data_IF_399650147076
#
_entry.id   IF_399650147076
#
_cell.length_a   1.000
_cell.length_b   1.000
_cell.length_c   1.000
_cell.angle_alpha   90.00
_cell.angle_beta   90.00
_cell.angle_gamma   90.00
#
_symmetry.space_group_name_H-M   'P 1'
#
loop_
_entity.id
_entity.type
_entity.pdbx_description
1 polymer ?
#
# COMPACT_ATOMS: atom_id res chain seq x y z
N UNK A 1 -24.43 6.50 6.12
CA UNK A 1 -25.18 5.67 5.48
C UNK A 1 -25.19 5.18 4.26
N UNK A 2 -24.95 6.42 2.98
CA UNK A 2 -25.66 6.09 1.73
C UNK A 2 -24.34 5.63 1.69
N UNK A 3 -22.94 5.91 1.36
CA UNK A 3 -21.91 5.50 0.99
C UNK A 3 -21.90 4.07 1.51
N UNK A 4 -22.00 4.03 2.63
CA UNK A 4 -21.87 2.11 2.60
C UNK A 4 -22.73 1.57 1.70
N UNK A 5 -24.01 1.47 1.68
CA UNK A 5 -25.13 1.09 1.04
C UNK A 5 -24.06 0.71 -0.68
N UNK A 6 -23.89 2.13 -1.26
CA UNK A 6 -23.15 2.23 -2.79
C UNK A 6 -22.01 0.68 -2.58
N UNK A 7 -21.45 1.17 -1.59
CA UNK A 7 -20.00 -0.07 -1.42
C UNK A 7 -20.18 -1.59 -1.42
N UNK A 8 -21.11 -1.59 -0.24
CA UNK A 8 -21.73 -3.18 0.07
C UNK A 8 -22.67 -3.68 -1.43
N UNK A 9 -23.16 -2.47 -2.46
CA UNK A 9 -23.61 -3.16 -4.10
C UNK A 9 -22.29 -4.03 -4.96
N UNK A 10 -21.12 -3.55 -4.99
CA UNK A 10 -20.02 -3.76 -5.93
C UNK A 10 -19.47 -5.42 -5.80
N UNK A 11 -19.25 -5.52 -6.87
CA UNK A 11 -19.16 -6.93 -7.37
C UNK A 11 -17.53 -6.81 -7.15
N UNK A 12 -16.70 -8.20 -6.28
CA UNK A 12 -15.56 -8.17 -6.07
C UNK A 12 -14.57 -7.60 -6.94
N UNK A 13 -15.28 -8.16 -8.69
CA UNK A 13 -14.52 -8.35 -9.63
C UNK A 13 -14.40 -6.54 -9.87
N UNK A 14 -15.02 -6.02 -9.91
CA UNK A 14 -14.97 -4.42 -9.95
C UNK A 14 -13.91 -3.51 -9.02
N UNK A 15 -13.83 -4.18 -7.66
CA UNK A 15 -13.23 -3.67 -6.78
C UNK A 15 -11.40 -3.70 -7.18
N UNK A 16 -10.82 -2.74 -6.92
CA UNK A 16 -9.72 -3.03 -6.61
C UNK A 16 -8.90 -2.14 -5.13
N UNK A 17 -8.19 -3.74 -4.10
CA UNK A 17 -7.74 -2.96 -2.85
C UNK A 17 -6.31 -2.03 -3.42
N UNK A 18 -6.82 -1.20 -2.30
CA UNK A 18 -5.19 -0.62 -2.04
C UNK A 18 -4.83 -0.63 -0.66
N UNK A 19 -3.98 -1.41 -0.46
CA UNK A 19 -3.76 -1.89 1.05
C UNK A 19 -2.38 -1.05 1.38
N UNK A 20 -2.88 -0.11 2.93
CA UNK A 20 -1.69 0.63 3.10
C UNK A 20 -1.16 -0.13 4.79
N UNK A 21 -0.28 0.40 5.73
CA UNK A 21 0.61 -0.05 6.59
C UNK A 21 -0.71 -0.05 8.15
N UNK A 22 -2.12 0.37 7.92
CA UNK A 22 -3.09 0.02 8.37
C UNK A 22 -3.68 -1.21 8.60
N UNK A 23 -3.68 -2.03 7.56
CA UNK A 23 -3.23 -3.38 7.19
C UNK A 23 -2.38 -4.50 7.57
N UNK A 24 -1.33 -3.87 7.33
CA UNK A 24 -0.27 -4.52 8.09
C UNK A 24 -0.79 -4.28 10.04
N UNK A 25 -0.76 -3.15 10.29
CA UNK A 25 -0.83 -2.93 11.99
C UNK A 25 -1.78 -3.84 12.08
N UNK A 26 -3.09 -3.86 11.62
CA UNK A 26 -3.87 -4.69 12.49
C UNK A 26 -2.98 -6.48 12.56
N UNK A 27 -2.64 -6.97 11.36
CA UNK A 27 -2.39 -8.33 11.30
C UNK A 27 -1.43 -8.68 12.49
N UNK A 28 0.21 -7.97 12.35
CA UNK A 28 1.11 -7.74 12.84
C UNK A 28 1.57 -6.73 14.05
N UNK A 29 0.56 -6.22 15.10
CA UNK A 29 0.76 -5.06 15.62
C UNK A 29 1.70 -5.06 16.72
N UNK A 30 2.64 -6.35 16.80
CA UNK A 30 3.85 -6.67 17.39
C UNK A 30 4.79 -6.15 16.85
N UNK A 31 5.04 -5.88 15.77
CA UNK A 31 6.05 -5.22 14.86
C UNK A 31 5.91 -3.79 14.72
N UNK A 32 6.43 -2.50 15.51
CA UNK A 32 6.05 -1.00 15.52
C UNK A 32 6.42 -0.70 13.75
N UNK A 33 7.53 -1.44 13.39
CA UNK A 33 7.79 -1.12 12.09
C UNK A 33 6.87 -1.21 10.93
N UNK A 34 5.54 -1.79 11.17
CA UNK A 34 4.51 -2.13 9.87
C UNK A 34 3.24 -1.02 10.58
N UNK A 35 3.62 -0.14 11.84
CA UNK A 35 2.15 0.52 12.44
C UNK A 35 1.89 1.57 11.37
N UNK A 36 2.82 2.30 10.72
CA UNK A 36 2.69 3.12 9.96
C UNK A 36 4.35 3.64 8.83
N UNK A 37 3.89 4.48 7.99
CA UNK A 37 5.52 4.40 7.18
C UNK A 37 5.81 5.78 8.06
N UNK A 38 6.06 5.71 9.26
CA UNK A 38 6.79 7.12 10.61
C UNK A 38 7.58 5.60 11.06
N UNK A 39 7.18 4.67 11.82
CA UNK A 39 7.83 3.90 12.37
C UNK A 39 8.11 3.12 11.39
N UNK A 40 8.05 2.57 10.02
CA UNK A 40 9.04 2.17 9.22
C UNK A 40 10.24 2.78 9.16
N UNK A 41 10.46 4.15 8.77
CA UNK A 41 11.45 4.50 8.41
C UNK A 41 12.64 4.79 9.77
N UNK A 42 11.53 5.14 11.04
CA UNK A 42 12.50 5.10 12.31
C UNK A 42 13.37 3.89 13.05
N UNK A 43 12.42 2.47 12.48
CA UNK A 43 13.02 1.14 12.32
C UNK A 43 14.25 0.76 11.55
N UNK A 44 13.85 1.51 9.99
CA UNK A 44 15.36 1.38 9.27
C UNK A 44 16.09 1.97 9.69
N UNK A 45 16.06 3.36 9.94
CA UNK A 45 17.31 4.10 10.80
C UNK A 45 17.70 4.06 12.12
N UNK A 46 17.07 2.96 13.15
CA UNK A 46 18.03 2.09 13.63
C UNK A 46 18.57 0.73 13.51
N UNK A 47 17.78 0.09 12.27
CA UNK A 47 18.57 -1.38 11.90
C UNK A 47 20.10 -0.62 11.21
N UNK A 48 20.03 0.91 10.89
CA UNK A 48 21.43 1.17 9.65
C UNK A 48 22.37 1.61 10.62
N UNK A 49 21.96 1.92 12.14
CA UNK A 49 22.76 2.27 13.25
C UNK A 49 23.53 0.94 13.82
N UNK A 50 22.52 0.07 14.02
CA UNK A 50 23.14 -1.38 14.28
C UNK A 50 23.66 -2.32 13.64
N UNK A 51 23.72 -2.28 12.36
CA UNK A 51 24.45 -2.54 11.05
C UNK A 51 25.50 -1.83 10.41
N UNK A 52 26.02 -0.83 11.52
CA UNK A 52 27.06 0.62 11.09
C UNK A 52 26.99 0.49 9.86
N UNK A 53 25.78 0.63 9.04
CA UNK A 53 25.75 1.42 8.04
C UNK A 53 25.48 2.55 7.44
N UNK A 54 24.41 3.60 8.47
CA UNK A 54 24.70 4.84 8.58
C UNK A 54 25.63 5.59 9.99
N UNK A 55 26.75 6.88 9.58
CA UNK A 55 27.27 7.06 10.18
C UNK A 55 26.24 8.25 11.38
N UNK A 56 26.21 8.18 12.60
CA UNK A 56 26.05 8.21 14.00
C UNK A 56 25.37 9.60 13.92
N UNK A 57 26.01 10.77 13.18
CA UNK A 57 25.73 12.03 12.60
C UNK A 57 24.54 11.89 11.43
N UNK A 58 24.51 11.53 10.77
CA UNK A 58 23.21 11.33 9.95
C UNK A 58 22.10 10.32 10.52
N UNK A 59 22.07 9.71 11.10
CA UNK A 59 21.48 8.62 12.04
C UNK A 59 20.54 9.75 13.23
N UNK A 60 21.33 10.74 13.58
CA UNK A 60 20.59 12.05 14.65
C UNK A 60 19.96 12.88 13.52
N UNK A 61 20.35 13.16 12.28
CA UNK A 61 20.02 14.47 11.33
C UNK A 61 18.59 13.23 11.18
N UNK A 62 18.47 12.21 10.37
CA UNK A 62 17.28 11.52 10.08
C UNK A 62 16.14 11.40 10.90
N UNK A 63 16.75 11.02 12.28
CA UNK A 63 15.74 10.87 13.58
C UNK A 63 15.07 12.05 13.70
N UNK A 64 15.72 13.64 13.54
CA UNK A 64 15.14 15.13 13.98
C UNK A 64 14.21 15.11 12.55
N UNK A 65 15.08 14.33 10.92
CA UNK A 65 14.08 14.97 9.86
C UNK A 65 12.32 14.38 9.82
N UNK A 66 12.58 12.71 10.54
CA UNK A 66 11.69 12.21 10.67
C UNK A 66 10.38 12.98 11.84
N UNK A 67 11.20 12.62 12.74
CA UNK A 67 9.99 13.36 13.90
C UNK A 67 9.43 14.44 13.72
N UNK A 68 10.03 15.60 12.42
CA UNK A 68 9.64 17.08 12.21
C UNK A 68 8.94 17.19 11.07
N UNK A 69 9.12 16.18 9.70
CA UNK A 69 8.81 16.42 8.40
C UNK A 69 7.40 15.69 8.80
N UNK A 70 6.89 16.49 7.62
CA UNK A 70 4.80 16.13 7.06
C UNK A 70 5.62 15.11 5.90
N UNK A 71 6.82 15.22 4.78
CA UNK A 71 6.68 14.62 4.25
C UNK A 71 7.77 13.34 3.93
N UNK A 72 6.87 12.21 4.48
CA UNK A 72 7.28 10.91 4.84
C UNK A 72 8.72 10.22 3.51
N UNK A 73 8.39 10.60 2.76
CA UNK A 73 8.78 10.01 1.27
C UNK A 73 9.75 10.74 0.74
N UNK A 74 9.99 11.80 1.02
CA UNK A 74 11.25 12.50 1.12
C UNK A 74 12.08 12.08 2.12
N UNK A 75 12.05 12.19 2.94
CA UNK A 75 13.07 11.86 4.13
C UNK A 75 13.32 10.14 3.76
N UNK A 76 11.94 9.19 3.36
CA UNK A 76 13.04 7.59 2.89
C UNK A 76 13.75 7.87 1.85
N UNK A 77 13.44 8.86 0.80
CA UNK A 77 13.93 8.91 -0.56
C UNK A 77 15.73 9.40 -0.06
N UNK A 78 15.87 10.17 0.35
CA UNK A 78 16.95 10.85 0.96
C UNK A 78 17.88 10.08 1.81
N UNK A 79 17.11 8.87 2.18
CA UNK A 79 17.48 8.00 3.65
C UNK A 79 18.40 6.24 2.13
N UNK A 80 17.06 6.24 1.51
CA UNK A 80 17.68 5.65 0.56
C UNK A 80 18.59 5.59 -0.76
N UNK A 81 18.68 7.51 -0.89
CA UNK A 81 20.29 7.53 -1.28
C UNK A 81 21.48 7.69 -0.64
N UNK A 82 21.51 7.88 0.82
CA UNK A 82 22.41 7.78 1.70
C UNK A 82 23.08 6.29 1.84
N UNK A 83 22.13 5.79 1.89
CA UNK A 83 22.17 3.79 2.54
C UNK A 83 22.37 3.12 1.17
N UNK A 84 22.50 3.62 -0.25
CA UNK A 84 22.59 2.98 -1.51
C UNK A 84 23.29 3.69 -2.53
N UNK A 85 24.23 4.01 -2.17
CA UNK A 85 25.06 5.21 -2.87
C UNK A 85 25.52 4.56 -4.45
N UNK A 86 25.64 5.31 -5.42
CA UNK A 86 25.33 4.83 -6.68
C UNK A 86 27.96 4.69 -6.84
N UNK A 87 27.83 3.65 -6.38
CA UNK A 87 29.25 3.32 -6.09
C UNK A 87 29.97 2.27 -7.70
N UNK A 88 30.12 2.91 -8.34
CA UNK A 88 30.46 1.37 -9.68
C UNK A 88 29.65 0.62 -9.68
N UNK A 89 29.75 -0.92 -10.37
CA UNK A 89 29.39 -1.78 -11.16
C UNK A 89 28.90 -2.92 -9.95
N UNK A 90 28.85 -2.03 -8.68
CA UNK A 90 28.09 -3.13 -7.30
C UNK A 90 27.50 -2.20 -6.69
N UNK A 91 26.18 -2.33 -6.23
CA UNK A 91 25.06 -1.31 -5.50
C UNK A 91 24.94 -2.25 -4.42
N UNK A 92 25.91 -1.70 -3.22
CA UNK A 92 25.81 -2.06 -1.80
C UNK A 92 24.28 -1.38 -1.73
N UNK A 93 22.89 -2.34 -0.94
CA UNK A 93 21.56 -1.91 -1.45
C UNK A 93 21.66 -2.20 0.77
N UNK A 94 22.27 -1.31 1.44
CA UNK A 94 22.43 -1.67 2.94
C UNK A 94 20.71 -0.96 3.57
N UNK A 95 20.14 0.10 2.42
CA UNK A 95 18.53 0.05 2.58
C UNK A 95 17.60 -1.47 3.20
N UNK A 96 17.94 -1.95 1.94
CA UNK A 96 16.97 -3.67 1.77
C UNK A 96 17.79 -4.12 3.19
N UNK A 97 18.92 -4.46 3.28
CA UNK A 97 19.40 -4.93 4.36
C UNK A 97 18.88 -4.67 5.95
N UNK A 98 18.55 -3.39 5.77
CA UNK A 98 18.06 -2.80 7.04
C UNK A 98 16.74 -3.19 6.89
N UNK A 99 15.62 -3.68 6.14
CA UNK A 99 14.40 -3.90 5.79
C UNK A 99 14.12 -5.58 5.53
N UNK A 100 15.23 -6.41 5.29
CA UNK A 100 15.44 -7.89 5.74
C UNK A 100 15.76 -8.02 7.53
N UNK A 101 15.87 -7.22 8.48
CA UNK A 101 16.24 -7.08 9.54
C UNK A 101 14.92 -6.61 9.75
N UNK A 102 14.31 -5.38 9.87
CA UNK A 102 13.29 -4.68 10.24
C UNK A 102 12.03 -5.76 10.03
N UNK A 103 12.00 -6.92 9.00
CA UNK A 103 10.75 -7.51 8.30
C UNK A 103 11.34 -8.83 8.56
N UNK A 104 12.00 -9.33 9.63
CA UNK A 104 12.94 -10.79 9.38
C UNK A 104 11.62 -11.37 10.18
N UNK A 105 10.99 -12.87 9.90
CA UNK A 105 10.35 -13.46 10.41
C UNK A 105 8.71 -13.33 10.42
N UNK A 106 8.67 -12.46 9.29
CA UNK A 106 7.16 -11.80 9.28
C UNK A 106 5.99 -13.38 9.27
N UNK A 107 5.92 -14.27 8.71
CA UNK A 107 5.43 -15.33 9.36
C UNK A 107 4.63 -15.75 10.12
N UNK A 108 6.16 -15.63 11.55
CA UNK A 108 5.92 -15.80 13.16
C UNK A 108 5.04 -14.70 13.32
N UNK A 109 4.68 -13.54 12.89
CA UNK A 109 4.24 -12.10 13.35
C UNK A 109 3.00 -11.76 13.34
N UNK A 110 2.29 -12.99 12.26
CA UNK A 110 0.69 -12.88 11.76
C UNK A 110 -0.08 -12.92 13.23
N UNK A 111 -0.34 -12.15 13.68
CA UNK A 111 -1.30 -12.32 14.93
C UNK A 111 -2.97 -12.31 15.07
N UNK A 112 -3.73 -11.59 14.18
CA UNK A 112 -4.68 -11.49 13.49
C UNK A 112 -4.78 -11.58 12.51
N UNK A 113 -5.18 -12.65 11.83
CA UNK A 113 -5.41 -12.69 10.20
C UNK A 113 -6.75 -12.45 9.38
N UNK A 114 -7.49 -12.61 10.29
CA UNK A 114 -9.16 -11.83 9.62
C UNK A 114 -8.95 -10.70 8.89
N UNK A 115 -8.29 -9.75 8.79
CA UNK A 115 -8.18 -8.68 7.82
C UNK A 115 -8.19 -9.65 6.32
N UNK A 116 -6.24 -10.16 6.74
CA UNK A 116 -6.00 -10.88 5.17
C UNK A 116 -7.30 -11.49 5.08
N UNK A 117 -7.35 -12.74 4.95
CA UNK A 117 -8.62 -13.64 5.28
C UNK A 117 -9.71 -13.24 4.39
N UNK A 118 -10.23 -12.08 4.50
CA UNK A 118 -11.21 -11.19 3.85
C UNK A 118 -10.47 -10.47 2.78
N UNK A 119 -9.52 -10.32 2.40
CA UNK A 119 -8.72 -9.64 1.27
C UNK A 119 -8.90 -10.84 0.75
N UNK A 120 -8.05 -12.01 1.04
CA UNK A 120 -7.85 -12.91 -0.11
C UNK A 120 -9.36 -13.65 -0.72
N UNK A 121 -10.36 -13.88 0.47
CA UNK A 121 -12.00 -13.98 -0.05
C UNK A 121 -12.34 -13.13 -1.12
N UNK A 122 -11.74 -11.89 -1.05
CA UNK A 122 -12.34 -10.80 -2.04
C UNK A 122 -11.33 -11.20 -3.31
N UNK A 123 -10.15 -11.46 -3.49
CA UNK A 123 -9.00 -12.01 -4.08
C UNK A 123 -9.53 -13.12 -5.20
N UNK A 124 -9.85 -14.31 -4.33
CA UNK A 124 -10.89 -15.30 -4.73
C UNK A 124 -12.14 -15.08 -5.47
N UNK A 125 -12.53 -14.10 -5.63
CA UNK A 125 -13.77 -13.49 -6.50
C UNK A 125 -13.30 -12.37 -7.21
N UNK A 126 -12.71 -12.53 -7.83
CA UNK A 126 -11.59 -11.50 -8.96
C UNK A 126 -11.11 -10.22 -8.19
N UNK A 127 -11.26 -9.64 -7.17
CA UNK A 127 -10.72 -8.26 -6.64
C UNK A 127 -9.11 -8.41 -6.74
N UNK A 128 -9.09 -6.86 -7.14
CA UNK A 128 -7.10 -6.75 -7.60
C UNK A 128 -6.80 -6.32 -6.27
N UNK A 129 -5.48 -6.38 -5.95
CA UNK A 129 -4.72 -5.64 -5.00
C UNK A 129 -3.88 -4.84 -5.28
N UNK A 130 -3.63 -3.80 -4.51
CA UNK A 130 -1.91 -3.17 -4.58
C UNK A 130 -1.61 -2.65 -3.41
N UNK A 131 -0.66 -2.15 -3.18
CA UNK A 131 0.19 -1.86 -1.89
C UNK A 131 1.05 -0.63 -1.81
N UNK A 132 1.08 0.05 -1.31
CA UNK A 132 2.61 0.95 -1.35
C UNK A 132 3.31 0.44 0.13
N UNK A 133 3.16 -0.75 0.73
CA UNK A 133 3.95 -1.47 1.49
C UNK A 133 5.15 -1.82 1.04
N UNK A 134 6.16 -2.56 1.88
CA UNK A 134 7.36 -2.92 1.39
C UNK A 134 7.09 -4.68 1.97
N UNK A 135 6.07 -4.55 2.95
CA UNK A 135 6.03 -5.71 3.57
C UNK A 135 5.15 -6.80 2.45
N UNK A 136 5.27 -8.58 2.67
CA UNK A 136 4.24 -9.09 1.78
C UNK A 136 3.15 -10.04 2.55
N UNK A 137 2.88 -9.40 3.79
CA UNK A 137 2.22 -10.18 4.62
C UNK A 137 1.25 -11.19 4.09
N UNK A 138 0.43 -10.02 3.24
CA UNK A 138 -0.71 -11.45 2.67
C UNK A 138 -0.73 -12.05 1.46
N UNK A 139 0.91 -12.20 1.14
CA UNK A 139 1.51 -13.04 0.05
C UNK A 139 1.60 -14.22 0.94
N UNK A 140 2.63 -13.72 2.53
CA UNK A 140 2.80 -14.82 3.19
C UNK A 140 1.66 -15.84 3.63
N UNK A 141 0.70 -14.65 4.05
CA UNK A 141 -0.65 -15.59 4.30
C UNK A 141 -1.56 -16.59 3.33
N UNK A 142 -1.46 -15.95 1.92
CA UNK A 142 -2.04 -16.44 0.60
C UNK A 142 -1.37 -17.98 0.73
N UNK A 143 0.29 -17.94 0.39
CA UNK A 143 0.88 -18.49 0.64
C UNK A 143 0.56 -20.12 1.52
N UNK A 144 0.65 -19.71 2.70
CA UNK A 144 0.26 -20.80 3.93
C UNK A 144 -1.32 -21.21 3.70
N UNK A 145 -2.13 -20.53 2.68
CA UNK A 145 -3.49 -21.01 2.70
C UNK A 145 -3.97 -21.42 1.19
N UNK A 146 -2.55 -21.80 0.74
CA UNK A 146 -2.15 -22.66 0.09
C UNK A 146 -2.61 -22.13 -1.66
N UNK A 147 -2.93 -20.68 -1.62
CA UNK A 147 -3.08 -20.23 -2.59
C UNK A 147 -2.04 -19.66 -3.74
N UNK A 148 -1.92 -19.60 -4.85
CA UNK A 148 -0.32 -19.35 -5.59
C UNK A 148 -0.38 -17.57 -5.86
N UNK A 149 0.66 -17.33 -4.42
CA UNK A 149 0.29 -15.65 -5.02
C UNK A 149 1.62 -15.28 -5.64
N UNK A 150 1.54 -13.96 -6.09
CA UNK A 150 2.18 -13.52 -6.54
C UNK A 150 2.44 -12.04 -6.35
N UNK A 151 4.02 -11.60 -5.98
CA UNK A 151 4.43 -9.94 -5.56
C UNK A 151 5.29 -9.49 -7.18
N UNK A 152 4.71 -8.60 -8.02
CA UNK A 152 4.67 -7.67 -8.76
C UNK A 152 5.48 -6.28 -8.23
N UNK A 153 6.88 -6.27 -9.01
CA UNK A 153 6.99 -4.69 -9.14
C UNK A 153 6.42 -3.95 -10.54
N UNK A 154 6.63 -2.72 -9.85
CA UNK A 154 6.41 -2.03 -11.00
C UNK A 154 7.49 -2.04 -12.59
N UNK A 155 8.31 -2.87 -12.42
CA UNK A 155 9.37 -2.51 -13.51
C UNK A 155 8.70 -3.89 -14.34
N UNK A 156 8.51 -4.69 -13.86
CA UNK A 156 7.84 -6.09 -14.12
C UNK A 156 7.02 -5.89 -15.52
N UNK A 157 7.34 -4.91 -16.51
CA UNK A 157 6.16 -4.47 -17.58
C UNK A 157 5.30 -5.54 -17.81
N UNK A 158 5.59 -6.85 -18.46
CA UNK A 158 4.62 -7.87 -18.75
C UNK A 158 3.82 -8.01 -17.81
N UNK A 159 4.20 -8.63 -16.66
CA UNK A 159 3.28 -8.74 -15.52
C UNK A 159 2.56 -7.76 -15.02
N UNK A 160 2.42 -6.66 -15.19
CA UNK A 160 1.97 -5.20 -14.75
C UNK A 160 1.08 -5.67 -15.56
N UNK A 161 1.15 -5.61 -17.15
CA UNK A 161 0.06 -5.77 -18.17
C UNK A 161 -0.68 -7.26 -18.05
N UNK A 162 -0.37 -7.94 -17.49
CA UNK A 162 -0.82 -8.62 -17.73
C UNK A 162 -1.96 -9.65 -16.26
N UNK A 163 -1.59 -8.75 -15.17
CA UNK A 163 -2.50 -8.18 -13.73
C UNK A 163 -3.43 -7.02 -13.92
N UNK A 164 -3.06 -5.70 -14.42
CA UNK A 164 -3.84 -5.27 -15.11
C UNK A 164 -5.13 -5.20 -15.42
N UNK A 165 -4.85 -6.54 -16.99
CA UNK A 165 -5.70 -6.99 -17.42
C UNK A 165 -6.53 -8.16 -16.87
N UNK A 166 -6.61 -8.70 -15.42
CA UNK A 166 -7.26 -9.33 -14.76
C UNK A 166 -6.68 -10.74 -14.88
N UNK A 167 -5.31 -10.72 -15.64
CA UNK A 167 -5.11 -12.22 -15.80
C UNK A 167 -4.73 -12.87 -14.39
N UNK A 168 -4.16 -12.15 -13.58
CA UNK A 168 -3.13 -12.61 -12.61
C UNK A 168 -3.87 -12.26 -11.02
N UNK A 169 -4.65 -13.89 -10.99
CA UNK A 169 -6.00 -13.27 -9.37
C UNK A 169 -5.31 -13.10 -8.16
N UNK A 170 -4.14 -13.76 -8.00
CA UNK A 170 -3.65 -13.62 -6.53
C UNK A 170 -2.33 -12.91 -6.90
N UNK A 171 -2.09 -11.71 -7.94
CA UNK A 171 -1.22 -10.75 -8.04
C UNK A 171 -1.37 -9.68 -7.16
N UNK A 172 -0.23 -9.50 -6.33
CA UNK A 172 -0.37 -8.27 -5.61
C UNK A 172 1.01 -7.00 -6.26
N UNK A 173 0.13 -5.69 -6.20
CA UNK A 173 1.33 -4.73 -7.13
C UNK A 173 2.11 -3.89 -6.03
N UNK A 174 3.49 -4.16 -5.87
CA UNK A 174 4.34 -3.55 -5.12
C UNK A 174 4.49 -1.59 -5.72
N UNK A 175 3.69 -1.02 -5.61
CA UNK A 175 4.35 0.39 -5.81
C UNK A 175 5.35 0.63 -5.57
N UNK A 176 6.38 0.25 -4.21
CA UNK A 176 7.83 0.89 -4.08
C UNK A 176 8.41 0.13 -3.82
N UNK A 177 8.21 -1.02 -4.67
CA UNK A 177 8.88 -2.19 -4.37
C UNK A 177 8.88 -3.21 -3.03
N UNK A 178 9.30 -4.05 -3.07
CA UNK A 178 9.50 -5.51 -1.85
C UNK A 178 10.64 -5.20 -1.18
N UNK A 179 10.92 -5.98 -0.01
CA UNK A 179 12.07 -5.76 0.82
C UNK A 179 12.58 -6.51 0.54
N UNK A 180 12.05 -8.06 -0.01
CA UNK A 180 12.90 -9.58 -0.38
C UNK A 180 13.22 -8.99 -2.12
N UNK A 181 13.14 -7.98 -2.88
CA UNK A 181 14.03 -8.16 -4.21
C UNK A 181 14.91 -6.46 -4.28
N UNK A 182 16.19 -6.94 -4.06
CA UNK A 182 17.05 -5.50 -4.21
C UNK A 182 17.35 -4.49 -5.21
N UNK A 183 16.65 -4.73 -6.28
CA UNK A 183 16.40 -4.30 -7.09
C UNK A 183 15.29 -3.44 -7.66
N UNK A 184 14.07 -3.64 -7.14
CA UNK A 184 12.94 -3.61 -7.09
C UNK A 184 12.63 -2.02 -6.29
N UNK A 185 13.38 -2.25 -5.21
CA UNK A 185 12.99 -0.88 -4.34
C UNK A 185 13.06 0.69 -4.64
N UNK A 186 12.06 1.17 -5.13
CA UNK A 186 12.45 2.75 -5.64
C UNK A 186 11.23 3.92 -4.94
N UNK A 187 10.84 4.88 -4.53
CA UNK A 187 10.61 6.13 -3.73
C UNK A 187 10.68 6.75 -4.50
N UNK A 188 11.52 7.38 -5.55
CA UNK A 188 11.94 8.20 -6.82
C UNK A 188 11.31 8.07 -8.14
N UNK A 189 11.24 8.85 -8.59
CA UNK A 189 10.18 9.13 -10.09
C UNK A 189 10.50 8.97 -10.93
N UNK A 190 11.98 9.11 -10.91
CA UNK A 190 13.14 8.38 -11.96
C UNK A 190 13.39 7.36 -11.75
N UNK A 191 13.20 6.32 -10.51
CA UNK A 191 13.57 4.94 -10.21
C UNK A 191 12.48 4.12 -10.97
N UNK A 192 11.55 4.47 -11.76
CA UNK A 192 10.42 4.44 -12.19
C UNK A 192 10.01 4.89 -13.51
N UNK A 193 10.83 5.67 -14.17
CA UNK A 193 10.70 6.74 -15.69
C UNK A 193 10.99 5.68 -16.25
N UNK A 194 11.08 4.56 -16.59
CA UNK A 194 10.77 3.59 -17.83
C UNK A 194 9.30 3.20 -17.36
N UNK A 195 8.49 3.24 -16.22
CA UNK A 195 7.24 2.86 -16.27
C UNK A 195 6.34 4.23 -16.85
N UNK A 196 6.61 4.76 -15.82
CA UNK A 196 6.40 6.31 -15.98
C UNK A 196 6.01 7.12 -17.65
N UNK A 197 7.60 6.54 -18.20
CA UNK A 197 7.14 6.97 -19.64
C UNK A 197 6.94 5.82 -20.54
N UNK A 198 6.06 4.53 -20.15
CA UNK A 198 5.87 3.80 -21.00
C UNK A 198 4.20 3.88 -21.45
N UNK A 199 4.01 4.20 -22.53
CA UNK A 199 2.42 5.15 -22.49
C UNK A 199 1.58 3.52 -22.75
N UNK A 200 1.67 2.59 -22.77
CA UNK A 200 0.80 1.29 -22.53
C UNK A 200 0.79 0.29 -21.05
N UNK A 201 1.53 0.84 -20.56
CA UNK A 201 1.38 0.62 -19.13
C UNK A 201 1.16 1.78 -18.06
N UNK A 202 1.00 2.94 -18.29
CA UNK A 202 0.20 4.03 -18.09
C UNK A 202 -1.28 4.14 -18.29
N UNK A 203 -1.48 4.06 -19.64
CA UNK A 203 -2.71 4.08 -19.96
C UNK A 203 -3.29 2.60 -19.00
N UNK A 204 -3.22 1.49 -19.05
CA UNK A 204 -4.04 0.15 -18.18
C UNK A 204 -3.82 0.92 -17.09
N UNK A 205 -2.55 1.39 -16.21
CA UNK A 205 -3.08 1.74 -14.67
C UNK A 205 -3.80 3.18 -14.73
N UNK A 206 -3.86 3.70 -15.51
CA UNK A 206 -4.92 5.02 -15.20
C UNK A 206 -6.45 4.17 -15.82
N UNK A 207 -6.77 3.55 -16.90
CA UNK A 207 -7.79 2.94 -16.61
C UNK A 207 -8.45 2.15 -16.01
N UNK A 208 -7.70 1.25 -15.09
CA UNK A 208 -8.09 1.12 -13.69
C UNK A 208 -8.80 1.94 -12.56
N UNK A 209 -8.30 3.07 -12.74
CA UNK A 209 -9.47 3.79 -12.05
C UNK A 209 -9.92 5.03 -12.34
N UNK A 210 -10.50 5.01 -13.76
CA UNK A 210 -11.24 4.77 -14.24
C UNK A 210 -12.31 3.69 -14.55
N UNK A 211 -11.81 2.61 -14.51
CA UNK A 211 -13.49 1.30 -14.71
C UNK A 211 -13.36 0.66 -13.20
N UNK A 212 -12.77 0.58 -12.34
CA UNK A 212 -12.66 -0.02 -11.04
C UNK A 212 -12.82 0.82 -9.98
N UNK A 213 -13.42 0.35 -8.83
CA UNK A 213 -14.09 1.25 -7.65
C UNK A 213 -12.78 0.65 -7.19
N UNK A 214 -12.06 1.74 -6.63
CA UNK A 214 -10.57 1.56 -5.98
C UNK A 214 -10.82 1.74 -4.39
N UNK A 215 -10.81 0.69 -3.15
CA UNK A 215 -11.28 0.73 -2.10
C UNK A 215 -9.77 0.45 -1.38
N UNK A 216 -9.54 1.83 -0.79
CA UNK A 216 -8.70 2.11 0.71
C UNK A 216 -8.49 1.61 1.89
N UNK A 217 -7.68 0.41 2.28
CA UNK A 217 -8.13 0.00 2.96
C UNK A 217 -6.71 0.15 3.99
N UNK A 218 -6.37 0.74 5.59
CA UNK A 218 -5.62 1.05 6.38
C UNK A 218 -4.46 2.25 5.00
N UNK A 219 -4.93 2.43 4.62
CA UNK A 219 -4.30 3.81 3.83
C UNK A 219 -4.17 5.38 4.69
N UNK A 220 -3.03 5.74 5.05
CA UNK A 220 -2.67 6.97 6.01
C UNK A 220 -2.07 8.23 4.43
N UNK A 221 -1.09 7.74 4.49
CA UNK A 221 -0.48 8.79 3.37
C UNK A 221 -0.25 8.21 1.81
N UNK A 222 -1.10 7.25 1.40
CA UNK A 222 -0.86 6.85 0.22
C UNK A 222 -1.27 7.66 -1.05
N UNK A 223 -2.45 8.38 -0.62
CA UNK A 223 -2.59 9.58 -1.24
C UNK A 223 -1.71 10.84 -1.65
N UNK A 224 -1.26 11.00 -0.82
CA UNK A 224 -0.13 11.98 -0.79
C UNK A 224 0.92 11.49 -1.64
N UNK A 225 1.04 10.80 -1.82
CA UNK A 225 2.41 9.89 -2.93
C UNK A 225 2.32 10.09 -4.16
N UNK A 226 3.25 10.76 -4.53
CA UNK A 226 3.56 11.15 -6.01
C UNK A 226 3.17 10.49 -7.07
N UNK A 227 3.99 9.36 -6.63
CA UNK A 227 4.11 7.99 -7.62
C UNK A 227 2.89 7.67 -7.92
N UNK A 228 2.34 7.23 -6.37
CA UNK A 228 0.83 7.12 -7.02
C UNK A 228 -0.26 8.09 -7.32
N UNK A 229 -0.36 8.85 -7.30
CA UNK A 229 -1.08 10.44 -7.90
C UNK A 229 -0.39 9.94 -9.90
N UNK A 230 0.36 9.86 -9.94
CA UNK A 230 0.91 9.90 -11.35
C UNK A 230 0.49 8.87 -12.12
N UNK A 231 0.76 7.53 -11.20
CA UNK A 231 0.12 6.36 -11.93
C UNK A 231 -1.53 6.44 -12.04
N UNK A 232 -2.38 7.03 -11.32
CA UNK A 232 -3.71 6.44 -11.31
C UNK A 232 -4.70 7.80 -11.09
N UNK A 233 -4.00 9.08 -10.61
CA UNK A 233 -4.94 9.94 -10.07
C UNK A 233 -5.24 11.44 -11.15
N UNK A 234 -3.36 11.54 -12.04
CA UNK A 234 -3.97 13.17 -12.15
C UNK A 234 -4.14 13.30 -13.80
N UNK A 235 -4.50 11.62 -14.62
CA UNK A 235 -4.99 11.91 -15.94
C UNK A 235 -6.33 11.78 -16.33
N UNK A 236 -6.85 11.66 -14.35
CA UNK A 236 -8.46 11.55 -14.78
C UNK A 236 -9.46 13.04 -14.04
N UNK A 237 -9.72 13.55 -15.73
CA UNK A 237 -10.02 15.40 -15.72
C UNK A 237 -11.36 15.07 -15.15
N UNK A 238 -12.38 13.76 -15.37
CA UNK A 238 -13.52 14.07 -14.54
C UNK A 238 -13.49 12.91 -13.77
N UNK A 239 -14.01 13.39 -12.48
CA UNK A 239 -13.87 12.71 -10.99
C UNK A 239 -15.41 12.19 -10.53
N UNK A 240 -15.89 13.31 -11.25
CA UNK A 240 -17.55 13.23 -10.28
C UNK A 240 -18.46 12.33 -10.40
N UNK A 241 -18.29 11.08 -11.56
CA UNK A 241 -18.71 9.84 -11.63
C UNK A 241 -18.26 8.99 -10.84
N UNK A 242 -17.04 8.69 -10.60
CA UNK A 242 -16.10 7.88 -9.98
C UNK A 242 -16.43 7.53 -8.68
N UNK A 243 -16.65 6.37 -8.58
CA UNK A 243 -17.31 5.49 -6.94
C UNK A 243 -16.07 4.87 -6.33
N UNK A 244 -15.07 5.67 -5.85
CA UNK A 244 -13.54 4.78 -5.20
C UNK A 244 -14.38 5.52 -3.33
N UNK A 245 -13.61 4.56 -2.71
CA UNK A 245 -13.91 4.26 -1.25
C UNK A 245 -12.73 4.40 -0.34
N UNK A 246 -13.00 5.24 0.58
CA UNK A 246 -11.44 4.71 1.52
C UNK A 246 -12.38 4.91 3.14
N UNK A 247 -11.96 3.64 3.66
CA UNK A 247 -11.82 3.05 5.30
C UNK A 247 -11.17 4.22 5.91
N UNK A 248 -11.93 4.84 7.26
CA UNK A 248 -11.36 5.64 7.74
C UNK A 248 -11.80 5.27 9.49
N UNK A 249 -10.55 5.86 10.13
CA UNK A 249 -10.75 6.10 11.75
C UNK A 249 -11.67 7.49 11.83
N UNK A 250 -12.72 7.15 12.54
CA UNK A 250 -13.40 8.87 12.99
C UNK A 250 -12.88 8.92 14.45
N UNK A 251 -11.94 9.52 14.50
CA UNK A 251 -11.41 10.13 15.79
C UNK A 251 -11.33 11.76 15.91
N UNK A 252 -12.15 12.39 15.11
CA UNK A 252 -12.36 13.77 15.30
C UNK A 252 -13.41 14.00 14.48
N UNK A 253 -14.76 14.72 14.96
CA UNK A 253 -15.72 14.79 13.67
C UNK A 253 -15.06 15.82 12.75
N UNK A 254 -14.56 17.47 12.62
CA UNK A 254 -14.14 18.16 12.12
C UNK A 254 -13.15 17.79 11.41
N UNK A 255 -12.08 17.05 11.55
CA UNK A 255 -11.40 16.30 10.91
C UNK A 255 -11.68 15.54 9.73
N UNK A 256 -12.65 14.76 10.29
CA UNK A 256 -13.17 13.33 9.50
C UNK A 256 -14.20 14.12 8.30
N UNK A 257 -14.74 15.17 8.37
CA UNK A 257 -16.10 16.44 7.18
C UNK A 257 -14.69 16.86 6.64
N UNK A 258 -13.39 17.35 7.26
CA UNK A 258 -12.38 17.67 6.07
C UNK A 258 -12.27 16.93 5.11
N UNK A 259 -11.53 15.78 5.80
CA UNK A 259 -11.60 14.67 4.84
C UNK A 259 -12.10 13.84 3.95
N UNK A 260 -13.69 14.46 4.50
CA UNK A 260 -14.73 13.78 3.38
C UNK A 260 -14.91 14.72 2.01
N UNK A 261 -14.32 15.84 2.44
CA UNK A 261 -14.66 17.03 1.36
C UNK A 261 -13.35 17.32 0.20
N UNK A 262 -12.02 16.92 1.21
CA UNK A 262 -11.08 16.71 0.41
C UNK A 262 -10.79 15.62 -0.71
N UNK A 263 -10.97 14.07 0.02
CA UNK A 263 -11.63 13.06 -0.74
C UNK A 263 -12.37 12.83 -1.87
N UNK A 264 -13.18 14.17 -1.50
CA UNK A 264 -14.75 13.99 -2.47
C UNK A 264 -13.79 14.93 -4.21
N UNK A 265 -13.18 15.45 -4.11
CA UNK A 265 -12.65 15.87 -5.45
C UNK A 265 -11.52 15.28 -6.27
N UNK A 266 -11.32 14.00 -5.25
CA UNK A 266 -10.65 12.65 -6.20
C UNK A 266 -11.88 11.80 -6.50
N UNK A 267 -13.03 11.83 -6.13
CA UNK A 267 -14.16 10.31 -6.50
C UNK A 267 -14.07 9.79 -5.46
N UNK A 268 -13.37 9.78 -3.95
CA UNK A 268 -13.33 9.27 -3.11
C UNK A 268 -14.32 9.29 -1.52
N UNK A 269 -15.18 8.14 -1.61
CA UNK A 269 -16.12 8.44 -1.00
C UNK A 269 -15.71 7.97 0.68
N UNK A 270 -15.71 8.60 1.87
CA UNK A 270 -14.75 8.12 2.66
C UNK A 270 -15.42 7.41 3.59
N UNK A 271 -15.79 6.19 4.04
CA UNK A 271 -16.34 5.71 5.08
C UNK A 271 -15.89 5.14 6.10
N UNK A 272 -16.55 5.72 7.50
CA UNK A 272 -15.64 5.35 9.01
C UNK A 272 -16.02 3.77 9.26
N UNK A 273 -15.10 3.32 9.51
CA UNK A 273 -15.12 1.93 10.21
C UNK A 273 -15.44 2.12 11.70
N UNK A 274 -15.63 3.24 12.45
CA UNK A 274 -15.80 3.30 13.93
C UNK A 274 -14.72 4.48 14.19
N UNK A 275 -14.44 4.62 15.68
CA UNK A 275 -14.19 5.43 16.24
C UNK A 275 -12.62 4.95 17.57
N UNK A 276 -12.38 3.67 17.26
CA UNK A 276 -11.26 3.21 17.59
C UNK A 276 -10.46 1.99 16.39
N UNK A 277 -9.33 2.07 16.68
CA UNK A 277 -8.78 0.94 15.73
C UNK A 277 -8.85 -0.50 16.20
N UNK A 278 -9.34 -0.69 16.86
CA UNK A 278 -9.47 -2.31 17.38
C UNK A 278 -10.90 -2.51 16.59
N UNK A 279 -11.84 -1.79 16.15
CA UNK A 279 -12.58 -2.11 15.27
C UNK A 279 -12.68 -2.33 13.64
N UNK A 280 -11.21 -1.92 13.20
CA UNK A 280 -11.19 -2.27 11.72
C UNK A 280 -10.56 -3.76 11.05
N UNK A 281 -10.32 -4.89 12.08
CA UNK A 281 -10.50 -5.92 11.58
C UNK A 281 -11.63 -6.49 11.35
N UNK A 282 -12.64 -6.69 12.37
CA UNK A 282 -13.73 -7.12 12.28
C UNK A 282 -14.77 -5.74 10.95
N UNK A 283 -15.02 -4.91 10.67
CA UNK A 283 -15.48 -4.03 10.08
C UNK A 283 -14.88 -5.00 8.78
N UNK A 284 -13.55 -5.16 8.21
CA UNK A 284 -13.25 -5.25 7.06
C UNK A 284 -13.98 -6.58 7.10
N UNK A 285 -14.05 -7.79 7.81
CA UNK A 285 -14.94 -8.70 7.77
C UNK A 285 -15.99 -9.05 7.45
N UNK A 286 -16.81 -7.76 8.17
CA UNK A 286 -18.08 -7.89 8.09
C UNK A 286 -18.81 -7.49 6.30
N UNK A 287 -17.84 -6.19 6.28
CA UNK A 287 -17.32 -5.35 5.01
C UNK A 287 -17.64 -6.36 3.88
N UNK A 288 -16.59 -7.07 3.65
CA UNK A 288 -15.90 -8.22 2.97
C UNK A 288 -17.10 -9.32 2.52
N UNK A 289 -17.99 -9.87 3.69
CA UNK A 289 -18.94 -10.88 3.91
C UNK A 289 -20.02 -10.30 2.95
N UNK A 290 -19.84 -8.97 2.95
CA UNK A 290 -21.82 -8.39 2.60
C UNK A 290 -21.45 -7.96 1.55
N UNK A 291 -20.24 -7.60 0.82
CA UNK A 291 -19.84 -7.87 -0.67
C UNK A 291 -20.10 -8.62 -0.88
N UNK A 292 -19.38 -9.96 -0.62
CA UNK A 292 -19.61 -11.69 -0.78
C UNK A 292 -20.57 -11.89 -0.95
N UNK A 293 -21.71 -11.44 -0.13
CA UNK A 293 -23.02 -11.77 -0.70
C UNK A 293 -24.00 -11.62 -1.72
N UNK A 294 -23.17 -10.90 -2.28
CA UNK A 294 -23.88 -10.36 -3.84
C UNK A 294 -23.67 -11.36 -4.69
N UNK A 295 -24.96 -12.26 -5.03
CA UNK A 295 -24.72 -13.33 -5.81
C UNK A 295 -23.90 -12.62 -7.07
N UNK A 296 -22.95 -12.96 -7.71
CA UNK A 296 -22.90 -12.91 -9.66
C UNK A 296 -24.07 -12.89 -10.17
N UNK A 297 -24.63 -11.70 -10.50
CA UNK A 297 -25.63 -11.57 -11.57
C UNK A 297 -25.86 -13.47 -12.50
#
# INVERSE_FOLDING_TARGET
RKFLKSLIRKQPQDLLLVIGTGVSAAVAPGIPALCSWRSCIEAVIEAAEQLEVLHPGDVAEFRKKVSKDRDLLVVAHDLIRKMSPRTGDTKPNFFQDCLMEVFDNLEQHIQNPAVLQSILRLMERGTMVLTTNYDNLLEIFGQQQGKPMESLDLKEKDKVLQWARGHMKYGVLHIHGLYTDPCGMVLDPSGYKDVTQDPQVMEVLQDLYRTKSFLFLGCGETLRDQIFQALFLYTVKNKVDLEHYMLVLKENEDHFFKLQADMLLHGIKVVSYGDCFEQFPEYVQELSAQICKQRSP
#
